data_IF_922835352678
#
_entry.id   IF_922835352678
#
_cell.length_a   1.000
_cell.length_b   1.000
_cell.length_c   1.000
_cell.angle_alpha   90.00
_cell.angle_beta   90.00
_cell.angle_gamma   90.00
#
_symmetry.space_group_name_H-M   'P 1'
#
loop_
_entity.id
_entity.type
_entity.pdbx_description
1 polymer ?
#
# COMPACT_ATOMS: atom_id res chain seq x y z
N UNK A 1 1.20 -3.75 11.04
CA UNK A 1 0.77 -3.50 10.03
C UNK A 1 -0.30 -4.15 9.37
N UNK A 2 -0.84 -5.80 9.25
CA UNK A 2 -2.24 -6.48 8.84
C UNK A 2 -3.40 -5.51 9.13
N UNK A 3 -3.74 -5.27 9.92
CA UNK A 3 -4.90 -4.60 10.40
C UNK A 3 -4.66 -3.21 9.56
N UNK A 4 -4.07 -2.57 9.50
CA UNK A 4 -3.90 -1.54 8.97
C UNK A 4 -4.46 -1.45 7.21
N UNK A 5 -3.26 -2.96 6.85
CA UNK A 5 -3.68 -3.13 5.36
C UNK A 5 -5.02 -3.67 5.21
N UNK A 6 -5.35 -3.92 5.91
CA UNK A 6 -7.27 -4.46 6.32
C UNK A 6 -8.09 -3.46 6.09
N UNK A 7 -7.53 -2.58 7.07
CA UNK A 7 -8.64 -1.39 6.77
C UNK A 7 -8.56 0.10 5.99
N UNK A 8 -7.05 -0.61 5.32
CA UNK A 8 -6.93 0.10 4.15
C UNK A 8 -7.79 -0.20 2.81
N UNK A 9 -7.85 -1.99 2.75
CA UNK A 9 -8.58 -2.64 1.64
C UNK A 9 -9.73 -2.05 2.04
N UNK A 10 -10.37 -2.32 3.14
CA UNK A 10 -11.99 -2.39 3.23
C UNK A 10 -12.12 -0.55 2.74
N UNK A 11 -11.47 0.21 2.93
CA UNK A 11 -11.90 1.40 2.69
C UNK A 11 -11.86 1.81 0.97
N UNK A 12 -10.84 1.29 0.52
CA UNK A 12 -10.51 1.09 -0.85
C UNK A 12 -11.00 0.52 -1.64
N UNK A 13 -11.95 -0.33 -1.36
CA UNK A 13 -13.17 -1.07 -2.22
C UNK A 13 -14.40 -0.61 -1.92
N UNK A 14 -14.49 0.81 -1.29
CA UNK A 14 -15.53 1.28 -0.65
C UNK A 14 -15.97 2.18 -2.24
N UNK A 15 -17.20 3.08 -2.77
CA UNK A 15 -18.00 3.64 -3.32
C UNK A 15 -16.58 5.00 -3.42
N UNK A 16 -16.42 5.60 -2.80
CA UNK A 16 -15.37 7.33 -2.15
C UNK A 16 -14.13 7.04 -3.10
N UNK A 17 -13.89 5.80 -2.64
CA UNK A 17 -12.47 5.46 -2.67
C UNK A 17 -12.39 5.16 -4.17
N UNK A 18 -13.52 4.32 -4.68
CA UNK A 18 -13.17 4.18 -6.48
C UNK A 18 -12.96 4.85 -6.87
N UNK A 19 -14.27 6.41 -6.66
CA UNK A 19 -14.55 7.17 -7.46
C UNK A 19 -12.90 7.84 -8.06
N UNK A 20 -11.95 8.14 -6.62
CA UNK A 20 -11.15 8.55 -6.53
C UNK A 20 -10.02 8.05 -7.43
N UNK A 21 -9.74 6.66 -7.60
CA UNK A 21 -9.22 5.80 -8.41
C UNK A 21 -9.73 6.32 -10.31
N UNK A 22 -10.89 6.77 -10.66
CA UNK A 22 -11.31 6.65 -11.60
C UNK A 22 -10.96 8.31 -12.17
N UNK A 23 -10.76 9.09 -10.92
CA UNK A 23 -10.72 10.64 -10.99
C UNK A 23 -8.88 10.47 -11.57
N UNK A 24 -7.98 9.92 -11.15
CA UNK A 24 -7.02 9.34 -11.17
C UNK A 24 -6.27 9.38 -12.25
N UNK A 25 -7.28 8.38 -12.85
CA UNK A 25 -7.26 7.54 -14.42
C UNK A 25 -7.68 8.76 -15.16
N UNK A 26 -8.68 9.53 -15.42
CA UNK A 26 -8.80 10.45 -15.86
C UNK A 26 -8.10 11.78 -15.59
N UNK A 27 -7.71 11.92 -14.41
CA UNK A 27 -6.46 13.37 -15.03
C UNK A 27 -5.54 13.33 -15.79
N UNK A 28 -5.03 11.80 -16.40
CA UNK A 28 -3.99 11.60 -17.52
C UNK A 28 -4.58 12.35 -18.43
N UNK A 29 -5.92 12.66 -19.08
CA UNK A 29 -6.37 13.11 -19.90
C UNK A 29 -6.88 14.97 -19.85
N UNK A 30 -6.83 15.39 -18.49
CA UNK A 30 -7.35 16.62 -18.21
C UNK A 30 -5.71 17.05 -18.06
N UNK A 31 -5.58 18.41 -18.79
CA UNK A 31 -4.21 19.29 -18.06
C UNK A 31 -3.98 20.01 -17.18
N UNK A 32 -5.68 19.82 -16.56
CA UNK A 32 -5.73 21.13 -15.16
C UNK A 32 -5.86 20.19 -13.98
N UNK A 33 -6.59 18.90 -14.03
CA UNK A 33 -5.91 17.96 -13.30
C UNK A 33 -4.90 17.42 -13.24
N UNK A 34 -3.86 17.15 -14.06
CA UNK A 34 -2.70 16.58 -14.32
C UNK A 34 -1.70 17.58 -13.76
N UNK A 35 -2.48 18.54 -13.84
CA UNK A 35 -1.01 19.75 -12.88
C UNK A 35 -1.20 20.00 -11.34
N UNK A 36 -2.20 19.65 -10.92
CA UNK A 36 -3.03 19.56 -9.46
C UNK A 36 -2.87 18.52 -8.86
N UNK A 37 -3.50 17.48 -9.29
CA UNK A 37 -3.45 16.44 -8.79
C UNK A 37 -1.87 15.42 -8.33
N UNK A 38 -1.10 15.26 -9.32
CA UNK A 38 -0.01 15.06 -8.59
C UNK A 38 0.95 15.10 -7.41
N UNK A 39 0.76 16.51 -6.72
CA UNK A 39 1.31 17.05 -5.95
C UNK A 39 0.63 16.47 -4.18
N UNK A 40 -0.88 16.59 -4.60
CA UNK A 40 -1.31 16.31 -3.67
C UNK A 40 -1.59 14.85 -3.54
N UNK A 41 -1.44 13.66 -4.43
CA UNK A 41 -0.88 12.34 -4.21
C UNK A 41 0.24 11.95 -3.54
N UNK A 42 1.30 12.89 -4.25
CA UNK A 42 2.79 12.56 -3.32
C UNK A 42 3.04 12.76 -2.01
N UNK A 43 1.95 14.32 -1.40
CA UNK A 43 2.13 14.11 -0.47
C UNK A 43 1.23 13.17 0.47
N UNK A 44 0.44 12.50 0.30
CA UNK A 44 -0.74 11.76 0.99
C UNK A 44 0.31 10.23 0.73
N UNK A 45 1.31 10.13 -0.37
CA UNK A 45 1.33 8.95 -0.25
C UNK A 45 3.27 8.90 0.75
N UNK A 46 3.87 9.98 0.57
CA UNK A 46 5.26 10.46 1.30
C UNK A 46 4.78 10.19 2.95
N UNK A 47 3.02 11.12 3.85
CA UNK A 47 2.36 11.08 4.77
C UNK A 47 2.63 9.82 5.22
N UNK A 48 1.92 8.34 3.88
CA UNK A 48 1.75 6.97 3.94
C UNK A 48 2.80 5.99 4.74
N UNK A 49 4.09 6.63 3.43
CA UNK A 49 5.37 6.08 4.13
C UNK A 49 5.84 6.30 5.38
N UNK A 50 5.87 7.63 5.48
CA UNK A 50 6.66 8.14 7.05
C UNK A 50 5.75 7.65 8.20
N UNK A 51 4.41 7.53 7.89
CA UNK A 51 3.62 6.39 9.30
C UNK A 51 3.93 5.42 9.40
N UNK A 52 4.22 4.70 8.11
CA UNK A 52 4.68 3.33 8.19
C UNK A 52 6.22 2.79 8.57
N UNK A 53 6.96 3.82 8.44
CA UNK A 53 8.43 3.87 8.74
C UNK A 53 8.47 4.01 10.33
N UNK A 54 7.58 4.82 11.07
CA UNK A 54 7.65 4.82 12.56
C UNK A 54 6.83 3.81 13.27
N UNK A 55 6.04 3.11 12.43
CA UNK A 55 5.45 1.64 13.51
C UNK A 55 6.51 0.68 12.96
N UNK A 56 7.34 0.70 11.96
CA UNK A 56 8.56 -0.21 11.56
C UNK A 56 9.27 -0.30 12.77
N UNK A 57 9.85 1.53 13.18
CA UNK A 57 11.10 1.55 14.43
C UNK A 57 10.37 0.56 15.16
N UNK A 58 8.70 0.74 15.50
CA UNK A 58 8.33 0.53 16.98
C UNK A 58 8.56 -1.17 17.55
N UNK A 59 8.74 -1.66 16.34
CA UNK A 59 8.82 -3.24 16.10
C UNK A 59 10.57 -3.45 15.90
N UNK A 60 11.23 -2.85 16.19
CA UNK A 60 12.70 -2.95 15.76
C UNK A 60 12.99 -2.99 14.47
N UNK A 61 12.46 -2.76 12.93
CA UNK A 61 12.46 -2.72 11.72
C UNK A 61 13.85 -1.41 11.65
N UNK A 62 14.95 -1.59 10.75
CA UNK A 62 15.63 -0.56 10.58
C UNK A 62 16.00 -0.21 9.25
N UNK A 63 15.62 -1.68 8.21
CA UNK A 63 15.31 -0.78 6.88
C UNK A 63 14.24 -0.28 6.43
N UNK A 64 14.76 1.07 6.63
CA UNK A 64 13.39 1.74 5.74
C UNK A 64 13.22 1.76 4.27
N UNK A 65 14.26 1.78 3.39
CA UNK A 65 14.35 1.42 1.59
C UNK A 65 13.16 0.15 1.89
N UNK A 66 13.77 -1.05 2.64
CA UNK A 66 12.82 -2.15 2.32
C UNK A 66 11.12 -1.56 2.90
N UNK A 67 11.05 -0.96 4.14
CA UNK A 67 9.70 -0.80 4.19
C UNK A 67 8.48 0.57 3.63
N UNK A 68 9.33 1.32 2.56
CA UNK A 68 8.97 2.31 1.54
C UNK A 68 8.52 1.59 0.59
N UNK A 69 9.86 0.54 -0.03
CA UNK A 69 9.53 -0.30 -0.71
C UNK A 69 8.16 -1.26 -1.19
N UNK A 70 7.88 -2.00 0.39
CA UNK A 70 6.97 -2.69 0.76
C UNK A 70 5.76 -1.73 0.38
N UNK A 71 5.26 -0.88 0.91
CA UNK A 71 4.52 0.23 1.09
C UNK A 71 3.97 0.52 0.12
N UNK A 72 4.84 0.86 -1.11
CA UNK A 72 4.64 1.15 -2.53
C UNK A 72 4.23 0.28 -3.09
N UNK A 73 4.83 -1.20 -3.42
CA UNK A 73 4.25 -2.33 -3.85
C UNK A 73 2.50 -2.66 -3.05
N UNK A 74 2.72 -2.61 -1.58
CA UNK A 74 1.48 -3.28 -0.90
C UNK A 74 0.06 -2.17 -1.89
N UNK A 75 0.22 -0.72 -1.72
CA UNK A 75 -0.71 0.14 -2.61
C UNK A 75 -0.89 0.34 -4.30
N UNK A 76 0.18 0.18 -4.77
CA UNK A 76 -0.06 -0.08 -6.03
C UNK A 76 -0.85 -1.65 -6.44
N UNK A 77 -0.57 -2.59 -5.53
CA UNK A 77 -1.26 -3.65 -6.11
C UNK A 77 -2.85 -3.68 -5.48
N UNK A 78 -3.02 -3.56 -4.47
CA UNK A 78 -4.39 -2.96 -3.70
C UNK A 78 -5.04 -1.68 -4.59
N UNK A 79 -4.67 -1.12 -5.21
CA UNK A 79 -5.30 0.15 -6.72
C UNK A 79 -5.66 -0.89 -7.59
N UNK A 80 -4.71 -1.65 -7.93
CA UNK A 80 -4.74 -2.54 -9.21
C UNK A 80 -6.03 -3.92 -8.72
N UNK A 81 -6.42 -4.00 -7.85
CA UNK A 81 -7.12 -5.04 -7.52
C UNK A 81 -8.65 -4.50 -7.31
N UNK A 82 -7.71 -2.98 -7.02
CA UNK A 82 -9.79 -2.30 -6.88
C UNK A 82 -10.27 -1.69 -8.47
N UNK A 83 -9.59 -1.91 -9.28
CA UNK A 83 -9.52 -1.57 -10.39
C UNK A 83 -9.96 -3.17 -10.96
N UNK A 84 -9.49 -3.81 -10.81
CA UNK A 84 -10.13 -5.13 -11.51
C UNK A 84 -11.30 -5.69 -10.89
N UNK A 85 -12.04 -5.23 -9.79
CA UNK A 85 -12.78 -5.77 -9.21
C UNK A 85 -14.10 -4.59 -9.73
N UNK A 86 -13.37 -3.20 -10.22
CA UNK A 86 -14.73 -2.17 -10.73
C UNK A 86 -14.86 -2.57 -12.20
N UNK A 87 -13.76 -3.24 -12.87
CA UNK A 87 -13.92 -3.69 -14.12
C UNK A 87 -14.55 -5.22 -14.60
N UNK A 88 -14.72 -5.90 -13.44
CA UNK A 88 -15.07 -7.10 -13.60
C UNK A 88 -16.03 -7.66 -13.04
N UNK A 89 -16.19 -7.00 -11.59
CA UNK A 89 -17.16 -7.48 -10.57
C UNK A 89 -16.87 -8.59 -9.90
N UNK A 90 -15.61 -9.51 -10.40
CA UNK A 90 -15.35 -10.65 -9.93
C UNK A 90 -14.43 -10.42 -7.80
N UNK A 91 -15.30 -10.21 -7.17
CA UNK A 91 -14.97 -9.83 -5.54
C UNK A 91 -14.29 -11.32 -4.97
N UNK A 92 -14.43 -12.20 -5.98
CA UNK A 92 -14.65 -13.78 -5.54
C UNK A 92 -12.66 -13.78 -5.78
N UNK A 93 -12.62 -13.67 -6.59
CA UNK A 93 -11.03 -13.51 -7.72
C UNK A 93 -9.84 -12.53 -6.77
N UNK A 94 -10.77 -11.26 -6.76
CA UNK A 94 -10.22 -10.16 -5.84
C UNK A 94 -9.53 -10.25 -4.62
N UNK A 95 -10.50 -10.79 -4.14
CA UNK A 95 -10.12 -11.07 -2.25
C UNK A 95 -9.55 -12.36 -2.17
N UNK A 96 -8.93 -13.32 -2.63
CA UNK A 96 -8.36 -14.52 -3.37
C UNK A 96 -6.74 -13.89 -3.12
N UNK A 97 -6.85 -12.97 -4.25
CA UNK A 97 -5.83 -12.07 -4.67
C UNK A 97 -5.33 -11.61 -3.52
N UNK A 98 -6.40 -10.43 -2.85
CA UNK A 98 -5.33 -9.77 -1.63
C UNK A 98 -5.07 -10.31 -0.26
N UNK A 99 -5.50 -11.65 -0.29
CA UNK A 99 -5.13 -12.62 0.77
C UNK A 99 -3.78 -12.80 0.52
N UNK A 100 -3.33 -13.64 -0.98
CA UNK A 100 -1.91 -13.74 -1.13
C UNK A 100 -1.11 -12.68 -0.92
N UNK A 101 -1.81 -11.52 -1.01
CA UNK A 101 -1.02 -10.34 -1.42
C UNK A 101 -0.79 -10.22 0.46
N UNK A 102 -1.72 -10.36 0.80
CA UNK A 102 -1.23 -10.23 2.70
C UNK A 102 -0.09 -11.22 3.22
N UNK A 103 -0.06 -12.72 2.52
CA UNK A 103 0.72 -13.57 3.12
C UNK A 103 1.95 -13.24 2.64
N UNK A 104 2.21 -12.53 1.78
CA UNK A 104 3.72 -11.89 0.83
C UNK A 104 4.24 -10.83 2.18
N UNK A 105 2.96 -10.00 2.78
CA UNK A 105 3.41 -8.82 3.32
C UNK A 105 3.87 -9.54 4.34
N UNK A 106 3.39 -10.22 5.19
CA UNK A 106 3.87 -10.83 6.49
C UNK A 106 5.00 -11.79 6.55
N UNK A 107 5.45 -12.58 5.42
CA UNK A 107 6.40 -12.62 4.98
C UNK A 107 7.68 -12.19 4.92
N UNK A 108 7.49 -10.94 4.38
CA UNK A 108 8.52 -9.81 3.99
C UNK A 108 8.82 -9.28 5.32
N UNK A 109 7.70 -8.78 6.54
CA UNK A 109 7.42 -7.93 7.49
C UNK A 109 8.67 -9.41 8.89
N UNK A 110 8.62 -10.67 8.84
CA UNK A 110 9.28 -11.55 9.50
C UNK A 110 10.49 -11.31 8.90
N UNK A 111 11.06 -11.55 7.93
CA UNK A 111 11.88 -11.60 7.05
C UNK A 111 13.52 -10.47 8.07
N UNK A 112 12.56 -8.86 8.02
CA UNK A 112 12.46 -7.68 8.15
C UNK A 112 12.91 -8.22 9.79
N UNK A 113 12.24 -8.49 10.47
CA UNK A 113 12.08 -8.19 11.84
C UNK A 113 13.23 -9.17 12.38
N UNK A 114 13.93 -10.24 11.55
CA UNK A 114 14.89 -11.30 11.66
C UNK A 114 16.30 -10.66 11.65
N UNK A 115 16.17 -10.36 10.33
CA UNK A 115 17.68 -9.59 9.81
C UNK A 115 17.84 -8.59 10.93
N UNK A 116 16.74 -7.76 11.45
CA UNK A 116 17.41 -6.29 12.81
C UNK A 116 17.57 -7.25 13.80
N UNK A 117 16.62 -8.77 14.17
CA UNK A 117 17.43 -9.23 15.70
C UNK A 117 19.33 -9.61 15.25
N UNK A 118 19.15 -10.33 13.73
CA UNK A 118 20.66 -10.70 13.46
C UNK A 118 21.89 -9.71 13.91
N UNK A 119 21.36 -8.17 13.41
CA UNK A 119 22.19 -7.48 13.13
C UNK A 119 22.84 -7.34 14.07
N UNK A 120 21.50 -6.86 15.50
CA UNK A 120 21.58 -6.89 16.37
C UNK A 120 22.33 -7.75 17.56
N UNK A 121 22.46 -8.66 17.29
CA UNK A 121 23.56 -9.59 17.99
C UNK A 121 24.88 -9.70 17.46
N UNK A 122 25.07 -9.41 16.26
CA UNK A 122 26.44 -8.76 15.94
C UNK A 122 26.88 -7.75 16.21
N UNK A 123 26.44 -7.06 16.60
CA UNK A 123 26.99 -5.40 17.17
C UNK A 123 27.46 -5.46 18.64
#
# INVERSE_FOLDING_TARGET
>A
FMSRTETTWTVLIQEPAMAKLEIMMAARSDKVLAAKLPDMFNSIEQNRRQRMWELAQEIGIEDREAVDAMVGLHMAAMRGLAMELLVTGDRDQVERSFGLLKSYKDSLIAGLIAKAKEARASA
#
